data_IF_614352977129
#
_entry.id   IF_614352977129
#
_cell.length_a   1.000
_cell.length_b   1.000
_cell.length_c   1.000
_cell.angle_alpha   90.00
_cell.angle_beta   90.00
_cell.angle_gamma   90.00
#
_symmetry.space_group_name_H-M   'P 1'
#
loop_
_entity.id
_entity.type
_entity.pdbx_description
1 polymer ?
#
# COMPACT_ATOMS: atom_id res chain seq x y z
N UNK A 1 -23.16 -29.24 -19.86
CA UNK A 1 -22.44 -29.61 -18.24
C UNK A 1 -24.03 -29.85 -17.61
N UNK A 2 -23.97 -31.29 -16.95
CA UNK A 2 -24.97 -31.97 -16.29
C UNK A 2 -24.89 -31.33 -14.86
N UNK A 3 -24.36 -30.48 -14.53
CA UNK A 3 -25.01 -29.85 -13.10
C UNK A 3 -24.97 -28.38 -13.03
N UNK A 4 -25.14 -27.76 -14.68
CA UNK A 4 -25.14 -26.08 -14.79
C UNK A 4 -26.67 -25.47 -14.49
N UNK A 5 -27.56 -26.37 -13.90
CA UNK A 5 -28.74 -25.40 -13.68
C UNK A 5 -28.60 -25.19 -12.33
N UNK A 6 -27.47 -26.56 -11.63
CA UNK A 6 -27.40 -26.25 -9.82
C UNK A 6 -26.26 -25.26 -9.57
N UNK A 7 -25.02 -25.10 -10.56
CA UNK A 7 -23.98 -23.98 -10.35
C UNK A 7 -25.00 -22.50 -10.70
N UNK A 8 -26.25 -22.85 -11.34
CA UNK A 8 -27.10 -21.26 -12.01
C UNK A 8 -27.47 -21.14 -10.78
N UNK A 9 -28.35 -22.35 -10.50
CA UNK A 9 -29.21 -21.65 -8.80
C UNK A 9 -28.21 -21.16 -7.80
N UNK A 10 -26.97 -22.05 -7.38
CA UNK A 10 -26.22 -21.27 -6.49
C UNK A 10 -25.70 -20.46 -6.21
N UNK A 11 -25.84 -19.78 -7.63
CA UNK A 11 -24.69 -17.99 -8.18
C UNK A 11 -25.98 -16.95 -7.91
N UNK A 12 -27.10 -17.61 -8.25
CA UNK A 12 -27.93 -16.59 -8.11
C UNK A 12 -28.16 -16.42 -6.53
N UNK A 13 -28.34 -17.53 -5.31
CA UNK A 13 -28.78 -17.68 -4.68
C UNK A 13 -27.57 -16.65 -3.63
N UNK A 14 -26.17 -17.29 -4.11
CA UNK A 14 -25.42 -16.37 -3.64
C UNK A 14 -24.38 -14.27 -4.16
N UNK A 15 -25.50 -14.22 -5.34
CA UNK A 15 -25.49 -13.00 -5.81
C UNK A 15 -26.79 -12.05 -4.85
N UNK A 16 -28.21 -12.91 -4.54
CA UNK A 16 -28.89 -12.38 -3.42
C UNK A 16 -28.35 -12.39 -2.21
N UNK A 17 -27.64 -12.70 -1.99
CA UNK A 17 -26.81 -12.63 -0.90
C UNK A 17 -25.56 -11.53 -0.88
N UNK A 18 -25.07 -11.40 -1.85
CA UNK A 18 -24.53 -10.30 -1.62
C UNK A 18 -25.03 -8.87 -2.14
N UNK A 19 -26.09 -9.41 -2.61
CA UNK A 19 -26.97 -7.72 -2.56
C UNK A 19 -27.16 -6.97 -0.96
N UNK A 20 -27.30 -7.86 -0.07
CA UNK A 20 -28.34 -8.09 0.87
C UNK A 20 -26.86 -7.49 2.29
N UNK A 21 -25.67 -8.00 1.92
CA UNK A 21 -24.43 -8.06 2.68
C UNK A 21 -24.09 -6.62 1.61
N UNK A 22 -24.03 -6.05 0.64
CA UNK A 22 -23.90 -4.49 0.14
C UNK A 22 -24.74 -3.58 1.33
N UNK A 23 -26.03 -3.88 1.38
CA UNK A 23 -27.07 -3.07 1.80
C UNK A 23 -26.93 -2.84 3.66
N UNK A 24 -26.34 -4.51 4.22
CA UNK A 24 -25.90 -4.45 5.42
C UNK A 24 -24.72 -3.01 5.85
N UNK A 25 -23.06 -3.42 4.78
CA UNK A 25 -21.87 -2.64 4.87
C UNK A 25 -22.58 -1.55 4.26
N UNK A 26 -23.66 -1.08 3.95
CA UNK A 26 -23.52 0.62 3.39
C UNK A 26 -22.19 0.59 1.84
N UNK A 27 -22.25 -0.64 1.19
CA UNK A 27 -21.33 -0.97 -0.18
C UNK A 27 -22.30 -0.78 -1.38
N UNK A 28 -21.76 -0.60 -2.78
CA UNK A 28 -22.40 -0.67 -4.02
C UNK A 28 -23.54 -2.23 -3.97
N UNK A 29 -24.82 -2.45 -3.53
CA UNK A 29 -25.32 -3.60 -3.53
C UNK A 29 -25.22 -4.41 -4.81
N UNK A 30 -25.53 -3.57 -6.13
CA UNK A 30 -25.29 -4.31 -7.57
C UNK A 30 -24.12 -4.95 -7.68
N UNK A 31 -23.22 -4.19 -7.18
CA UNK A 31 -21.80 -4.85 -7.73
C UNK A 31 -21.34 -5.59 -6.52
N UNK A 32 -22.06 -5.72 -5.35
CA UNK A 32 -21.17 -7.27 -4.55
C UNK A 32 -21.95 -8.14 -5.09
N UNK A 33 -23.37 -8.08 -5.80
CA UNK A 33 -24.41 -9.61 -6.40
C UNK A 33 -23.29 -9.55 -7.32
N UNK A 34 -23.47 -8.82 -8.43
CA UNK A 34 -22.58 -9.01 -9.40
C UNK A 34 -21.65 -10.02 -9.26
N UNK A 35 -20.36 -9.32 -8.43
CA UNK A 35 -18.90 -9.86 -8.20
C UNK A 35 -19.17 -11.47 -7.33
N UNK A 36 -19.44 -11.49 -6.55
CA UNK A 36 -20.43 -12.83 -5.63
C UNK A 36 -20.86 -13.73 -6.54
N UNK A 37 -22.01 -13.60 -7.40
CA UNK A 37 -22.38 -14.22 -8.04
C UNK A 37 -21.99 -14.87 -9.43
N UNK A 38 -21.06 -13.96 -10.22
CA UNK A 38 -20.01 -14.17 -10.97
C UNK A 38 -18.91 -14.77 -10.68
N UNK A 39 -18.14 -14.81 -9.29
CA UNK A 39 -17.33 -15.64 -8.97
C UNK A 39 -17.81 -17.29 -8.72
N UNK A 40 -19.17 -16.84 -8.12
CA UNK A 40 -19.51 -18.43 -7.86
C UNK A 40 -20.25 -19.32 -8.98
N UNK A 41 -20.33 -18.20 -10.23
CA UNK A 41 -20.47 -19.22 -11.46
C UNK A 41 -19.35 -19.51 -12.05
N UNK A 42 -18.39 -18.76 -12.26
CA UNK A 42 -17.12 -19.02 -12.47
C UNK A 42 -16.55 -20.47 -12.03
N UNK A 43 -16.26 -20.35 -10.51
CA UNK A 43 -16.03 -21.49 -9.84
C UNK A 43 -17.07 -22.89 -10.05
N UNK A 44 -17.88 -22.88 -9.66
CA UNK A 44 -18.66 -23.77 -10.52
C UNK A 44 -19.04 -24.56 -11.82
N UNK A 45 -17.97 -23.35 -13.09
CA UNK A 45 -17.90 -23.91 -14.12
C UNK A 45 -16.71 -24.93 -13.92
N UNK A 46 -15.83 -24.09 -13.04
CA UNK A 46 -14.46 -24.85 -13.70
C UNK A 46 -14.81 -26.44 -12.92
N UNK A 47 -15.00 -26.07 -11.92
CA UNK A 47 -15.54 -27.51 -11.04
C UNK A 47 -16.15 -28.70 -12.01
N UNK A 48 -17.07 -28.11 -12.68
CA UNK A 48 -17.72 -29.34 -13.77
C UNK A 48 -16.88 -29.71 -14.54
N UNK A 49 -15.73 -28.67 -15.44
CA UNK A 49 -15.33 -29.60 -16.53
C UNK A 49 -14.09 -30.66 -15.93
N UNK A 50 -14.34 -31.49 -16.74
CA UNK A 50 -13.28 -32.88 -17.14
C UNK A 50 -12.02 -32.50 -16.38
N UNK A 51 -11.53 -33.18 -15.44
CA UNK A 51 -10.01 -32.84 -14.72
C UNK A 51 -8.97 -33.82 -15.62
N UNK A 52 -8.39 -33.41 -16.60
CA UNK A 52 -7.39 -34.59 -17.51
C UNK A 52 -6.60 -34.06 -16.60
N UNK A 53 -5.75 -35.18 -16.95
CA UNK A 53 -4.45 -35.90 -16.05
C UNK A 53 -3.55 -34.33 -15.96
N UNK A 54 -2.93 -34.15 -15.35
CA UNK A 54 -2.47 -32.77 -14.97
C UNK A 54 -0.43 -33.20 -16.11
N UNK A 55 -0.18 -33.08 -16.81
CA UNK A 55 0.56 -33.03 -17.63
C UNK A 55 1.63 -32.45 -17.13
N UNK A 56 2.58 -33.14 -16.51
CA UNK A 56 3.71 -32.18 -15.72
C UNK A 56 4.37 -31.71 -16.76
N UNK A 57 4.36 -30.30 -16.86
CA UNK A 57 5.42 -29.35 -17.69
C UNK A 57 6.77 -29.28 -17.30
N UNK A 58 7.96 -29.12 -17.44
CA UNK A 58 9.35 -28.38 -17.08
C UNK A 58 8.99 -27.16 -16.74
N UNK A 59 9.82 -26.66 -15.86
CA UNK A 59 9.54 -25.74 -15.01
C UNK A 59 10.17 -24.59 -16.08
N UNK A 60 10.72 -24.55 -16.99
CA UNK A 60 10.75 -23.16 -17.93
C UNK A 60 9.38 -22.95 -18.65
N UNK A 61 8.90 -24.07 -19.41
CA UNK A 61 7.38 -24.17 -19.63
C UNK A 61 6.30 -23.58 -19.08
N UNK A 62 6.79 -23.86 -17.94
CA UNK A 62 5.52 -23.72 -17.13
C UNK A 62 5.56 -21.95 -17.06
N UNK A 63 6.93 -21.36 -16.03
CA UNK A 63 7.46 -19.93 -15.74
C UNK A 63 6.84 -19.20 -17.16
N UNK A 64 7.23 -19.77 -18.45
CA UNK A 64 7.06 -19.42 -19.49
C UNK A 64 5.50 -19.05 -20.39
N UNK A 65 4.48 -19.83 -19.86
CA UNK A 65 3.18 -19.89 -20.08
C UNK A 65 2.75 -18.98 -19.22
N UNK A 66 2.80 -18.80 -18.41
CA UNK A 66 1.81 -18.45 -16.91
C UNK A 66 2.24 -16.25 -17.08
N UNK A 67 3.89 -15.99 -17.27
CA UNK A 67 4.47 -15.08 -17.60
C UNK A 67 3.47 -13.69 -18.11
N UNK A 68 3.18 -14.08 -19.50
CA UNK A 68 2.44 -13.25 -20.36
C UNK A 68 0.75 -12.91 -19.97
N UNK A 69 0.16 -14.40 -18.67
CA UNK A 69 -1.34 -13.65 -18.37
C UNK A 69 -1.03 -13.04 -16.97
N UNK A 70 0.19 -13.03 -16.48
CA UNK A 70 0.21 -12.25 -15.25
C UNK A 70 0.83 -10.80 -15.74
N UNK A 71 1.48 -10.49 -16.78
CA UNK A 71 1.49 -9.37 -17.06
C UNK A 71 0.41 -8.98 -17.96
N UNK A 72 -0.21 -9.27 -18.78
CA UNK A 72 -1.89 -8.64 -19.12
C UNK A 72 -2.54 -8.35 -17.62
N UNK A 73 -2.78 -9.27 -16.82
CA UNK A 73 -3.49 -9.08 -15.36
C UNK A 73 -2.58 -7.97 -14.60
N UNK A 74 -1.98 -7.61 -14.52
CA UNK A 74 -0.81 -6.80 -14.10
C UNK A 74 -1.21 -5.42 -14.51
N UNK A 75 -1.42 -4.90 -16.07
CA UNK A 75 -1.62 -4.18 -16.72
C UNK A 75 -3.14 -3.73 -16.84
N UNK A 76 -4.23 -4.92 -16.49
CA UNK A 76 -5.69 -4.89 -16.70
C UNK A 76 -5.71 -3.86 -14.90
N UNK A 77 -4.93 -4.18 -13.70
CA UNK A 77 -4.89 -4.01 -12.57
C UNK A 77 -4.82 -2.67 -12.16
N UNK A 78 -3.38 -2.29 -13.32
CA UNK A 78 -2.88 -0.82 -13.03
C UNK A 78 -3.72 0.47 -13.34
N UNK A 79 -4.37 0.02 -14.57
CA UNK A 79 -5.05 0.48 -15.25
C UNK A 79 -6.53 0.72 -14.36
N UNK A 80 -6.89 -0.49 -13.87
CA UNK A 80 -8.32 -0.30 -12.99
C UNK A 80 -7.93 0.77 -11.66
N UNK A 81 -7.02 0.34 -11.09
CA UNK A 81 -6.49 1.10 -9.85
C UNK A 81 -6.78 2.20 -10.31
N UNK A 82 -5.52 2.93 -11.31
CA UNK A 82 -5.83 4.30 -11.84
C UNK A 82 -7.05 4.89 -11.88
N UNK A 83 -7.91 3.90 -12.53
CA UNK A 83 -9.41 4.34 -13.24
C UNK A 83 -10.61 5.06 -11.84
N UNK A 84 -10.38 4.17 -10.81
CA UNK A 84 -10.25 4.09 -8.86
C UNK A 84 -10.11 5.49 -8.34
N UNK A 85 -8.93 5.81 -8.89
CA UNK A 85 -8.01 7.50 -8.48
C UNK A 85 -7.36 6.44 -6.90
N UNK A 86 -6.73 5.48 -7.21
CA UNK A 86 -6.08 5.05 -5.97
C UNK A 86 -4.53 5.52 -6.16
N UNK A 87 -4.06 5.71 -4.78
CA UNK A 87 -2.35 6.19 -5.18
C UNK A 87 -2.19 5.73 -5.95
N UNK A 88 -0.56 6.11 -6.66
CA UNK A 88 0.78 5.25 -7.17
C UNK A 88 1.03 4.22 -6.58
N UNK A 89 1.59 4.25 -4.92
CA UNK A 89 1.67 3.65 -4.39
C UNK A 89 1.23 2.05 -4.31
N UNK A 90 -0.11 2.37 -4.26
CA UNK A 90 -1.03 1.25 -4.24
C UNK A 90 -1.41 0.48 -5.80
N UNK A 91 -1.33 1.36 -6.43
CA UNK A 91 -1.49 0.85 -7.63
C UNK A 91 -0.26 -0.10 -7.95
N UNK A 92 0.67 0.55 -7.50
CA UNK A 92 2.45 -0.58 -7.69
C UNK A 92 1.85 -2.02 -7.11
N UNK A 93 1.51 -1.58 -5.60
CA UNK A 93 1.17 -3.16 -4.79
C UNK A 93 0.63 -3.85 -5.29
N UNK A 94 -0.77 -3.02 -5.77
CA UNK A 94 -1.56 -4.39 -6.72
C UNK A 94 -1.31 -5.03 -7.58
N UNK A 95 -0.69 -4.74 -8.35
CA UNK A 95 0.39 -5.30 -9.62
C UNK A 95 1.35 -5.86 -9.04
N UNK A 96 2.31 -6.31 -8.09
CA UNK A 96 2.82 -6.84 -6.79
C UNK A 96 2.05 -8.05 -6.48
N UNK A 97 1.57 -7.52 -5.96
CA UNK A 97 0.34 -8.93 -5.45
C UNK A 97 -0.18 -10.01 -6.81
N UNK A 98 -0.42 -9.26 -7.78
CA UNK A 98 -0.13 -10.38 -8.87
C UNK A 98 1.07 -10.90 -9.53
N UNK A 99 2.05 -10.73 -9.28
CA UNK A 99 3.48 -11.17 -9.23
C UNK A 99 4.05 -12.46 -8.62
N UNK A 100 3.44 -11.94 -6.91
CA UNK A 100 3.59 -13.42 -6.00
C UNK A 100 2.26 -13.89 -6.18
N UNK A 101 0.98 -13.97 -6.67
CA UNK A 101 0.43 -15.06 -7.61
C UNK A 101 1.32 -15.71 -8.64
N UNK A 102 1.68 -15.25 -9.44
CA UNK A 102 2.82 -16.28 -10.26
C UNK A 102 4.03 -16.77 -9.34
N UNK A 103 4.65 -16.40 -8.06
CA UNK A 103 5.27 -17.24 -7.41
C UNK A 103 4.18 -18.66 -7.19
N UNK A 104 3.72 -18.37 -6.12
CA UNK A 104 2.54 -19.41 -6.04
C UNK A 104 2.74 -20.31 -7.08
N UNK A 105 1.83 -19.95 -8.51
CA UNK A 105 1.18 -20.79 -9.58
C UNK A 105 2.22 -21.59 -9.62
N UNK A 106 3.70 -21.04 -9.62
CA UNK A 106 5.25 -21.90 -10.29
C UNK A 106 4.90 -23.14 -9.44
N UNK A 107 4.94 -22.53 -7.72
CA UNK A 107 5.44 -23.84 -6.42
C UNK A 107 4.06 -24.68 -6.79
N UNK A 108 3.23 -24.61 -7.29
CA UNK A 108 2.09 -25.34 -6.88
C UNK A 108 2.03 -26.18 -7.98
N UNK A 109 2.86 -26.07 -9.31
CA UNK A 109 3.22 -26.69 -10.88
C UNK A 109 4.65 -27.05 -10.70
N UNK A 110 5.19 -26.67 -9.60
CA UNK A 110 6.72 -27.44 -9.34
C UNK A 110 5.90 -29.08 -8.99
N UNK A 111 7.00 -30.39 -9.45
CA UNK A 111 7.16 -31.48 -9.47
C UNK A 111 6.93 -31.85 -8.05
N UNK A 112 6.13 -33.40 -7.66
CA UNK A 112 5.60 -33.23 -6.39
C UNK A 112 6.73 -34.49 -5.50
N UNK A 113 7.45 -33.57 -4.86
CA UNK A 113 8.73 -33.89 -3.87
C UNK A 113 8.35 -35.56 -3.85
N UNK A 114 9.44 -36.41 -4.02
CA UNK A 114 9.70 -37.55 -3.78
C UNK A 114 9.73 -37.09 -2.10
N UNK A 115 8.87 -38.37 -1.47
CA UNK A 115 9.53 -38.93 -0.12
C UNK A 115 10.67 -38.97 0.03
N UNK A 116 10.75 -38.45 1.39
CA UNK A 116 12.38 -38.78 1.85
C UNK A 116 12.44 -39.55 2.37
N UNK A 117 13.86 -40.45 2.16
CA UNK A 117 14.38 -42.30 2.15
C UNK A 117 14.49 -42.32 3.41
N UNK A 118 15.08 -41.41 4.21
CA UNK A 118 15.74 -41.01 5.86
C UNK A 118 15.86 -39.92 6.37
N UNK A 119 16.02 -39.95 7.92
CA UNK A 119 16.08 -39.22 9.25
C UNK A 119 17.47 -38.29 8.61
N UNK A 120 18.22 -38.59 8.00
CA UNK A 120 19.56 -37.67 7.88
C UNK A 120 19.08 -36.57 6.19
N UNK A 121 18.91 -37.38 5.51
CA UNK A 121 18.22 -36.41 4.48
C UNK A 121 16.88 -35.04 4.57
N UNK A 122 16.53 -35.67 5.92
CA UNK A 122 15.02 -34.87 6.42
C UNK A 122 15.83 -33.96 6.77
N UNK A 123 16.74 -34.18 8.17
CA UNK A 123 17.69 -32.99 8.71
C UNK A 123 18.22 -32.04 7.77
N UNK A 124 19.48 -32.95 6.63
CA UNK A 124 20.13 -31.62 5.65
C UNK A 124 19.27 -30.71 4.74
N UNK A 125 18.23 -31.11 4.49
CA UNK A 125 16.96 -30.25 4.00
C UNK A 125 16.72 -29.38 5.00
N UNK A 126 16.09 -29.72 6.46
CA UNK A 126 15.45 -28.75 6.93
C UNK A 126 16.80 -27.04 7.40
N UNK A 127 17.77 -27.88 7.64
CA UNK A 127 18.95 -27.01 8.10
C UNK A 127 18.93 -26.52 6.40
N UNK A 128 19.47 -26.88 5.38
CA UNK A 128 19.97 -25.92 4.03
C UNK A 128 18.49 -25.08 3.66
N UNK A 129 17.48 -25.61 4.21
CA UNK A 129 16.09 -24.47 3.78
C UNK A 129 16.15 -23.27 4.93
N UNK A 130 16.47 -23.36 6.34
CA UNK A 130 16.33 -22.14 6.98
C UNK A 130 17.92 -21.42 6.73
N UNK A 131 18.84 -21.89 6.59
CA UNK A 131 19.87 -21.86 6.07
C UNK A 131 19.92 -20.78 5.00
N UNK A 132 19.13 -21.00 3.87
CA UNK A 132 19.34 -20.31 2.78
C UNK A 132 18.32 -19.21 3.24
N UNK A 133 16.58 -19.51 3.96
CA UNK A 133 15.95 -18.22 3.71
C UNK A 133 16.71 -17.58 4.81
N UNK A 134 17.48 -17.64 5.82
CA UNK A 134 18.11 -16.90 6.65
C UNK A 134 19.18 -16.18 5.71
N UNK A 135 20.38 -16.78 5.68
CA UNK A 135 21.32 -15.85 4.31
C UNK A 135 20.47 -14.69 3.48
N UNK A 136 19.69 -15.42 2.67
CA UNK A 136 18.68 -14.46 2.01
C UNK A 136 18.15 -13.00 2.29
N UNK A 137 17.69 -13.72 3.85
CA UNK A 137 16.85 -12.39 4.89
C UNK A 137 18.21 -11.67 5.04
N UNK A 138 18.99 -11.73 5.66
CA UNK A 138 20.04 -11.16 6.35
C UNK A 138 20.74 -10.29 5.55
N UNK A 139 21.30 -11.03 3.81
CA UNK A 139 21.26 -10.16 2.69
C UNK A 139 21.15 -9.27 2.73
N UNK A 140 19.11 -8.98 2.38
CA UNK A 140 18.54 -8.27 1.92
C UNK A 140 18.87 -6.99 2.58
N UNK A 141 18.03 -7.96 4.37
CA UNK A 141 17.75 -6.91 5.18
C UNK A 141 18.96 -5.68 5.36
N UNK A 142 20.37 -6.73 5.53
CA UNK A 142 21.52 -5.79 5.53
C UNK A 142 21.50 -4.86 4.11
N UNK A 143 20.95 -4.50 3.13
CA UNK A 143 21.01 -3.32 2.04
C UNK A 143 19.98 -2.81 2.34
N UNK A 144 18.86 -2.72 3.37
CA UNK A 144 17.96 -1.48 3.46
C UNK A 144 18.28 -0.56 4.57
N UNK A 145 18.02 0.59 4.43
CA UNK A 145 18.00 1.41 5.29
C UNK A 145 18.37 1.11 6.74
N UNK A 146 19.08 0.61 7.24
CA UNK A 146 19.31 0.29 9.14
C UNK A 146 19.62 1.50 9.92
N UNK A 147 18.94 1.22 10.46
CA UNK A 147 19.33 2.37 11.99
C UNK A 147 20.72 2.62 11.91
N UNK A 148 20.89 3.64 12.03
CA UNK A 148 22.37 4.65 12.79
C UNK A 148 22.12 5.12 13.79
N UNK A 149 23.19 4.83 15.02
CA UNK A 149 22.71 5.48 15.99
C UNK A 149 23.34 6.88 16.03
N UNK A 150 24.24 7.09 15.04
CA UNK A 150 24.85 8.24 14.63
C UNK A 150 24.13 9.26 13.55
N UNK A 151 23.57 8.41 12.94
CA UNK A 151 22.65 9.50 12.03
C UNK A 151 21.40 9.99 12.99
N UNK A 152 20.89 8.77 13.82
CA UNK A 152 19.62 9.83 14.82
C UNK A 152 20.14 10.79 15.93
N UNK A 153 21.26 10.61 16.39
CA UNK A 153 22.27 11.51 17.15
C UNK A 153 22.57 13.18 16.52
N UNK A 154 22.60 12.60 15.20
CA UNK A 154 22.95 13.74 14.89
C UNK A 154 21.94 14.64 14.61
N UNK A 155 19.89 13.64 14.37
CA UNK A 155 18.94 14.83 14.39
C UNK A 155 18.70 15.00 15.39
N UNK A 156 18.92 14.48 16.17
CA UNK A 156 18.75 14.94 17.67
C UNK A 156 19.67 16.12 18.19
N UNK A 157 20.80 16.20 17.46
CA UNK A 157 21.95 17.44 17.96
C UNK A 157 21.93 18.17 16.86
N UNK A 158 20.98 18.71 16.03
CA UNK A 158 20.84 19.76 15.16
C UNK A 158 20.51 20.73 15.88
N UNK A 159 21.64 22.11 15.48
CA UNK A 159 21.65 22.72 16.08
C UNK A 159 20.41 23.84 16.07
N UNK A 160 19.76 24.53 16.33
CA UNK A 160 18.42 25.29 16.05
C UNK A 160 19.06 26.05 14.96
N UNK A 161 17.47 26.26 13.96
CA UNK A 161 17.81 27.04 12.69
C UNK A 161 17.89 28.01 13.56
N UNK A 162 18.54 29.03 13.20
CA UNK A 162 18.65 30.29 13.18
C UNK A 162 18.74 31.13 11.94
N UNK A 163 17.78 31.70 11.41
CA UNK A 163 17.45 32.43 10.32
C UNK A 163 18.39 33.54 10.12
N UNK A 164 19.28 34.23 11.32
CA UNK A 164 19.86 35.26 11.02
C UNK A 164 21.04 35.62 9.88
N UNK A 165 20.71 36.39 8.47
CA UNK A 165 22.11 36.35 7.95
C UNK A 165 21.51 35.53 7.22
N UNK A 166 20.77 34.65 7.14
CA UNK A 166 20.45 33.69 5.82
C UNK A 166 19.88 34.42 4.41
N UNK A 167 20.02 33.80 3.23
CA UNK A 167 19.48 34.44 2.32
C UNK A 167 18.64 33.69 1.61
N UNK A 168 17.28 34.28 0.75
CA UNK A 168 16.07 33.63 0.57
C UNK A 168 15.68 32.08 0.26
N UNK A 169 16.75 31.54 -0.95
CA UNK A 169 17.12 30.10 -1.42
C UNK A 169 17.29 29.27 0.06
N UNK A 170 18.93 29.71 1.07
CA UNK A 170 18.92 29.14 2.12
C UNK A 170 17.64 29.06 3.33
N UNK A 171 16.92 29.98 4.01
CA UNK A 171 15.59 30.00 4.53
C UNK A 171 14.57 28.93 3.66
N UNK A 172 14.47 28.90 2.29
CA UNK A 172 13.38 28.24 1.86
C UNK A 172 14.14 26.89 2.30
N UNK A 173 15.29 26.02 1.89
CA UNK A 173 15.84 25.05 2.64
C UNK A 173 15.69 24.83 3.97
N UNK A 174 16.19 25.60 4.69
CA UNK A 174 15.86 25.33 5.88
C UNK A 174 14.25 25.14 6.45
N UNK A 175 13.48 25.94 5.92
CA UNK A 175 11.98 25.81 6.15
C UNK A 175 11.46 24.35 5.81
N UNK A 176 12.43 24.27 4.68
CA UNK A 176 11.77 22.58 3.82
C UNK A 176 12.62 21.51 5.11
N UNK A 177 13.44 21.26 5.33
CA UNK A 177 13.95 20.43 6.62
C UNK A 177 13.30 20.58 7.80
N UNK A 178 12.97 21.46 7.83
CA UNK A 178 11.56 21.77 9.57
C UNK A 178 10.64 21.09 9.05
N UNK A 179 9.80 21.41 7.73
CA UNK A 179 8.71 20.80 7.48
C UNK A 179 8.60 19.18 7.38
N UNK A 180 10.17 18.81 6.93
CA UNK A 180 10.03 16.91 6.73
C UNK A 180 10.47 16.43 8.48
N UNK A 181 11.30 17.10 9.19
CA UNK A 181 11.45 16.07 10.57
C UNK A 181 10.36 16.54 11.18
N UNK A 182 9.50 17.27 11.17
CA UNK A 182 8.00 17.56 12.17
C UNK A 182 7.22 16.87 10.94
N UNK A 183 7.56 16.13 10.42
CA UNK A 183 6.88 14.69 9.63
C UNK A 183 5.06 15.52 9.00
N UNK A 184 5.25 16.98 8.78
CA UNK A 184 4.18 17.70 7.81
C UNK A 184 3.17 16.99 6.89
N UNK A 185 4.63 16.52 5.88
CA UNK A 185 3.88 15.71 4.71
C UNK A 185 3.02 14.32 5.33
N UNK A 186 2.62 13.64 5.91
CA UNK A 186 2.15 13.12 6.46
C UNK A 186 0.97 13.37 6.66
N UNK A 187 0.23 14.59 6.97
CA UNK A 187 -1.07 15.16 6.19
C UNK A 187 -1.35 16.16 5.67
N UNK A 188 -0.41 17.14 4.98
CA UNK A 188 -0.33 17.95 3.80
C UNK A 188 0.23 17.21 2.96
N UNK A 189 -0.60 18.05 1.66
CA UNK A 189 0.25 17.71 0.08
C UNK A 189 0.51 19.22 -0.09
N UNK A 190 1.97 19.31 -0.63
CA UNK A 190 2.79 20.22 -1.17
C UNK A 190 3.49 20.17 -2.39
N UNK A 191 2.88 20.62 -3.23
CA UNK A 191 3.91 20.31 -5.05
C UNK A 191 3.62 18.52 -5.47
N UNK A 192 2.40 18.20 -5.17
CA UNK A 192 2.67 16.51 -5.25
C UNK A 192 3.29 15.54 -4.26
N UNK A 193 3.89 16.50 -2.98
CA UNK A 193 4.36 15.61 -2.45
C UNK A 193 3.80 15.63 -1.15
N UNK A 194 3.82 14.55 -0.30
CA UNK A 194 2.94 13.94 0.71
C UNK A 194 1.75 12.86 0.82
N UNK A 195 1.60 12.19 1.80
CA UNK A 195 1.13 10.45 1.91
C UNK A 195 -0.62 10.46 2.03
N UNK A 196 -1.19 11.90 2.99
CA UNK A 196 -2.75 11.82 2.80
C UNK A 196 -2.80 13.07 2.79
N UNK A 197 -4.49 13.42 2.47
CA UNK A 197 -5.43 14.70 2.38
C UNK A 197 -5.83 14.94 3.53
N UNK A 198 -5.61 14.03 5.00
CA UNK A 198 -5.65 14.98 6.54
C UNK A 198 -5.86 16.35 6.54
N UNK A 199 -4.59 16.93 5.94
CA UNK A 199 -5.08 18.71 6.16
C UNK A 199 -5.36 19.38 4.93
N UNK A 200 -5.24 20.64 4.83
CA UNK A 200 -5.34 21.20 3.67
C UNK A 200 -4.09 20.80 3.05
N UNK A 201 -4.02 20.89 1.37
CA UNK A 201 -3.05 21.08 -0.03
C UNK A 201 -2.70 22.17 0.34
N UNK A 202 -1.76 22.60 0.60
CA UNK A 202 -0.73 23.67 0.47
C UNK A 202 -0.04 24.05 -0.37
N UNK A 203 0.13 22.94 -1.74
CA UNK A 203 -0.06 23.63 -3.10
C UNK A 203 -1.00 24.00 -3.38
N UNK A 204 -2.11 23.33 -3.46
CA UNK A 204 -3.37 24.85 -4.35
C UNK A 204 -3.50 25.76 -3.16
N UNK A 205 -3.55 25.65 -2.27
CA UNK A 205 -4.23 27.01 -1.41
C UNK A 205 -3.55 28.19 -1.56
N UNK A 206 -2.27 28.16 -2.48
CA UNK A 206 -1.60 29.38 -2.44
C UNK A 206 -1.37 29.83 -0.95
N UNK A 207 -0.54 29.02 -0.09
CA UNK A 207 -0.40 29.85 1.07
C UNK A 207 -0.02 30.92 1.19
N UNK A 208 1.23 30.79 -0.05
CA UNK A 208 2.28 32.69 -0.25
C UNK A 208 1.43 33.60 -0.45
N UNK A 209 0.03 33.55 -0.07
CA UNK A 209 -0.92 34.64 -0.46
C UNK A 209 -1.50 35.16 1.11
N UNK A 210 -1.30 34.50 2.02
CA UNK A 210 -1.64 34.59 3.86
C UNK A 210 -0.17 35.21 3.88
N UNK A 211 -0.81 36.21 5.56
CA UNK A 211 0.43 36.81 5.95
C UNK A 211 1.16 35.79 7.24
N UNK A 212 2.40 36.07 7.49
CA UNK A 212 3.66 35.14 8.50
C UNK A 212 2.62 34.85 9.79
N UNK A 213 1.98 36.24 10.00
CA UNK A 213 1.44 35.89 11.02
C UNK A 213 0.38 34.73 11.35
N UNK A 214 -0.49 35.03 10.46
CA UNK A 214 -1.64 34.13 10.23
C UNK A 214 -1.14 32.60 9.79
N UNK A 215 -0.21 32.55 8.93
CA UNK A 215 0.62 31.10 8.53
C UNK A 215 1.29 30.68 10.31
N UNK A 216 1.74 31.30 11.00
CA UNK A 216 2.79 30.89 12.39
C UNK A 216 1.24 30.57 13.50
N UNK A 217 0.10 31.67 13.06
CA UNK A 217 -0.77 30.93 14.71
C UNK A 217 -1.65 30.15 14.43
N UNK A 218 -1.62 30.01 12.86
CA UNK A 218 -2.19 28.22 12.28
C UNK A 218 -1.41 26.82 12.90
N UNK A 219 -0.02 26.98 13.13
CA UNK A 219 0.86 26.46 13.43
C UNK A 219 0.74 26.23 14.90
N UNK A 220 0.87 27.01 16.05
CA UNK A 220 0.96 27.49 17.29
C UNK A 220 -0.01 27.02 17.35
N UNK A 221 -1.97 27.69 17.52
CA UNK A 221 -3.19 27.45 17.89
C UNK A 221 -3.63 26.91 16.51
N UNK A 222 -3.52 25.62 15.76
CA UNK A 222 -4.34 25.17 15.04
C UNK A 222 -6.03 25.32 15.43
N UNK A 223 -6.26 25.02 16.24
CA UNK A 223 -7.58 24.68 17.13
C UNK A 223 -8.52 25.87 17.17
N UNK A 224 -8.06 27.19 17.38
CA UNK A 224 -8.47 28.53 17.40
C UNK A 224 -8.96 29.00 16.32
N UNK A 225 -8.37 29.03 15.02
CA UNK A 225 -8.42 28.83 13.82
C UNK A 225 -8.29 28.11 12.81
N UNK A 226 -9.53 27.57 12.69
CA UNK A 226 -9.44 26.63 11.30
C UNK A 226 -9.16 27.38 9.78
N UNK A 227 -8.57 26.53 9.35
CA UNK A 227 -8.34 27.22 8.00
C UNK A 227 -9.78 26.78 6.94
N UNK A 228 -10.13 27.80 6.02
CA UNK A 228 -11.39 27.58 5.42
C UNK A 228 -11.46 26.75 4.49
N UNK A 229 -12.44 26.23 4.68
CA UNK A 229 -13.14 24.69 4.34
C UNK A 229 -12.88 23.38 5.40
N UNK A 230 -12.22 23.55 6.30
CA UNK A 230 -12.02 23.08 7.53
C UNK A 230 -13.61 22.84 8.93
N UNK A 231 -14.02 23.35 8.80
CA UNK A 231 -14.93 23.99 9.51
C UNK A 231 -15.57 23.19 10.73
N UNK A 232 -15.52 21.54 10.14
CA UNK A 232 -16.16 20.48 10.70
C UNK A 232 -15.32 20.25 12.25
N UNK A 233 -16.10 19.42 12.91
CA UNK A 233 -15.53 19.32 14.28
C UNK A 233 -14.68 18.00 14.08
N UNK A 234 -14.27 17.63 13.48
CA UNK A 234 -13.63 16.26 13.14
C UNK A 234 -12.01 17.21 12.81
N UNK A 235 -12.20 17.84 11.90
CA UNK A 235 -11.33 18.76 11.76
C UNK A 235 -10.44 19.64 12.64
N UNK A 236 -11.47 20.25 13.03
CA UNK A 236 -11.02 21.01 14.30
C UNK A 236 -10.19 20.45 15.15
N UNK A 237 -9.67 18.91 15.47
CA UNK A 237 -9.59 18.24 16.27
C UNK A 237 -7.72 17.55 15.74
N UNK A 238 -8.13 17.96 14.38
CA UNK A 238 -7.07 16.98 13.63
C UNK A 238 -5.61 16.94 13.33
N UNK A 239 -5.20 18.52 13.74
CA UNK A 239 -4.39 19.48 13.76
C UNK A 239 -3.62 19.27 15.45
N UNK A 240 -2.25 18.45 15.83
CA UNK A 240 -1.69 18.37 16.92
C UNK A 240 -1.14 19.96 17.23
N UNK A 241 -1.14 20.16 18.96
CA UNK A 241 -0.92 21.20 19.41
C UNK A 241 0.21 21.38 20.21
N UNK A 242 1.28 20.09 19.84
CA UNK A 242 2.49 20.31 20.60
C UNK A 242 3.87 21.03 19.74
N UNK A 243 3.55 21.60 18.54
CA UNK A 243 4.57 22.42 18.07
C UNK A 243 4.55 23.86 18.38
N UNK A 244 3.71 24.30 19.48
CA UNK A 244 4.35 25.20 19.86
C UNK A 244 4.97 25.29 21.62
N UNK A 245 5.76 24.00 21.89
CA UNK A 245 6.62 23.83 22.69
C UNK A 245 7.66 23.15 21.69
N UNK A 246 7.96 22.48 20.97
CA UNK A 246 8.45 21.68 20.04
C UNK A 246 9.47 22.83 19.29
N UNK A 247 8.51 24.16 18.64
CA UNK A 247 9.44 24.64 17.66
C UNK A 247 9.50 25.52 18.38
N UNK A 248 11.06 26.47 17.95
CA UNK A 248 11.51 27.58 18.30
C UNK A 248 10.84 28.36 17.62
N UNK A 249 11.40 30.26 17.59
CA UNK A 249 10.87 31.13 16.48
C UNK A 249 11.35 31.32 15.26
N UNK A 250 13.08 31.13 15.00
CA UNK A 250 13.18 30.68 13.33
C UNK A 250 13.27 29.37 12.90
N UNK A 251 12.13 28.16 13.54
CA UNK A 251 11.51 27.11 13.34
C UNK A 251 9.84 27.54 12.71
#
# INVERSE_FOLDING_TARGET
MKNLPKVLMISVAVGIFGYGFGIYFNMAPPVMAGGMGALTLLYGILLNKEHRPTKEKGFFRNVGTKIPIILVLGVIIWFTAGHYGFPFWWQVEFVAFALVGLFFFIILDLKTMKVEKGEGHSIRRLIGTYALGSLLYITITAQLPQFSPEIELAKLNRPPVDLSGLAGPEVIAAGRDVFESNKCFNCHKVFWEGNSDRGPNLGTKQIGLYSEEYIKDQILNPRENQSKGYEDKKSKKAMATYYGEDLSEDE
#
